data_IF_983432918820
#
_entry.id   IF_983432918820
#
_cell.length_a   1.000
_cell.length_b   1.000
_cell.length_c   1.000
_cell.angle_alpha   90.00
_cell.angle_beta   90.00
_cell.angle_gamma   90.00
#
_symmetry.space_group_name_H-M   'P 1'
#
loop_
_entity.id
_entity.type
_entity.pdbx_description
1 polymer ?
#
# COMPACT_ATOMS: atom_id res chain seq x y z
N UNK A 1 13.54 14.45 -68.20
CA UNK A 1 12.73 14.28 -67.57
C UNK A 1 12.31 13.92 -66.24
N UNK A 2 13.06 14.28 -65.32
CA UNK A 2 13.36 13.70 -63.97
C UNK A 2 11.99 13.56 -63.17
N UNK A 3 11.71 12.62 -62.70
CA UNK A 3 10.43 12.50 -61.73
C UNK A 3 10.77 12.74 -60.05
N UNK A 4 10.43 14.05 -59.61
CA UNK A 4 10.21 14.38 -58.37
C UNK A 4 9.28 13.51 -57.88
N UNK A 5 10.13 12.44 -56.89
CA UNK A 5 9.80 11.70 -55.25
C UNK A 5 9.15 12.95 -54.84
N UNK A 6 8.12 12.45 -54.46
CA UNK A 6 6.95 13.36 -53.31
C UNK A 6 6.95 12.62 -52.15
N UNK A 7 8.11 13.35 -51.56
CA UNK A 7 8.27 12.47 -49.83
C UNK A 7 6.74 12.35 -48.92
N UNK A 8 6.50 11.43 -48.79
CA UNK A 8 4.90 11.36 -47.97
C UNK A 8 4.84 11.76 -46.71
N UNK A 9 4.01 12.55 -45.70
CA UNK A 9 4.04 13.28 -44.80
C UNK A 9 4.53 12.03 -43.91
N UNK A 10 5.79 12.73 -42.71
CA UNK A 10 5.94 11.65 -41.65
C UNK A 10 5.01 11.65 -40.49
N UNK A 11 4.06 10.98 -40.32
CA UNK A 11 3.15 11.25 -39.01
C UNK A 11 3.90 11.42 -38.22
N UNK A 12 3.00 12.57 -37.53
CA UNK A 12 3.80 13.14 -36.17
C UNK A 12 3.66 11.53 -35.07
N UNK A 13 4.29 11.07 -34.14
CA UNK A 13 4.16 9.91 -33.50
C UNK A 13 3.97 11.50 -31.91
N UNK A 14 3.45 10.34 -30.61
CA UNK A 14 2.99 10.67 -29.62
C UNK A 14 4.33 11.12 -29.16
N UNK A 15 5.09 10.13 -29.13
CA UNK A 15 6.78 10.68 -28.64
C UNK A 15 7.29 12.13 -29.37
N UNK A 16 7.15 12.48 -30.41
CA UNK A 16 7.53 13.50 -30.85
C UNK A 16 6.41 14.80 -30.83
N UNK A 17 5.13 14.50 -30.23
CA UNK A 17 4.49 15.46 -29.82
C UNK A 17 4.63 15.87 -27.84
N UNK A 18 5.09 14.92 -27.71
CA UNK A 18 5.93 14.96 -26.24
C UNK A 18 6.99 15.80 -26.16
N UNK A 19 8.09 15.52 -27.17
CA UNK A 19 9.31 16.06 -27.30
C UNK A 19 9.03 17.86 -27.78
N UNK A 20 8.18 18.37 -28.83
CA UNK A 20 8.00 19.28 -29.22
C UNK A 20 7.40 20.06 -28.00
N UNK A 21 6.04 19.47 -27.06
CA UNK A 21 5.76 20.09 -26.22
C UNK A 21 6.58 20.19 -24.69
N UNK A 22 7.88 19.30 -24.45
CA UNK A 22 8.94 19.25 -23.49
C UNK A 22 10.18 20.64 -24.30
N UNK A 23 10.06 20.98 -25.65
CA UNK A 23 11.16 21.63 -26.17
C UNK A 23 10.52 23.26 -26.07
N UNK A 24 9.25 23.18 -26.21
CA UNK A 24 8.23 24.25 -26.41
C UNK A 24 8.43 25.56 -25.18
N UNK A 25 8.30 24.65 -23.90
CA UNK A 25 7.84 24.67 -22.85
C UNK A 25 9.68 24.94 -22.01
N UNK A 26 10.46 25.92 -22.50
CA UNK A 26 11.07 26.63 -21.99
C UNK A 26 11.30 26.72 -20.16
N UNK A 27 12.16 26.79 -19.60
CA UNK A 27 12.54 26.98 -17.95
C UNK A 27 11.12 27.74 -18.00
N UNK A 28 10.74 28.67 -17.94
CA UNK A 28 9.78 30.04 -17.83
C UNK A 28 8.23 29.16 -17.82
N UNK A 29 8.24 28.22 -18.53
CA UNK A 29 7.33 27.55 -19.05
C UNK A 29 6.63 26.30 -17.68
N UNK A 30 7.95 25.28 -17.73
CA UNK A 30 8.24 24.40 -16.40
C UNK A 30 8.16 25.31 -15.17
N UNK A 31 8.73 26.19 -14.93
CA UNK A 31 8.39 27.12 -14.01
C UNK A 31 6.78 28.01 -13.26
N UNK A 32 6.59 27.78 -14.83
CA UNK A 32 4.86 28.01 -14.52
C UNK A 32 4.18 27.11 -14.43
N UNK A 33 4.15 25.35 -14.61
CA UNK A 33 3.59 24.51 -14.93
C UNK A 33 3.92 23.69 -13.04
N UNK A 34 5.32 24.33 -12.69
CA UNK A 34 5.37 23.90 -11.35
C UNK A 34 4.32 24.48 -9.99
N UNK A 35 4.47 26.29 -10.84
CA UNK A 35 3.86 27.09 -9.94
C UNK A 35 2.43 26.94 -10.20
N UNK A 36 1.41 25.92 -10.94
CA UNK A 36 0.44 25.59 -11.18
C UNK A 36 -0.07 24.76 -10.21
N UNK A 37 0.99 23.44 -10.67
CA UNK A 37 0.79 22.17 -9.74
C UNK A 37 0.97 22.49 -8.61
N UNK A 38 1.23 23.85 -8.08
CA UNK A 38 1.17 24.10 -6.24
C UNK A 38 0.44 25.30 -6.27
N UNK A 39 -0.08 25.87 -7.06
CA UNK A 39 -1.75 26.31 -7.45
C UNK A 39 -3.09 25.30 -7.65
N UNK A 40 -2.81 24.30 -7.94
CA UNK A 40 -3.89 23.25 -7.46
C UNK A 40 -3.60 22.96 -6.03
N UNK A 41 -4.01 24.69 -5.39
CA UNK A 41 -4.16 24.30 -3.86
C UNK A 41 -4.25 23.14 -3.66
N UNK A 42 -4.36 22.62 -2.05
CA UNK A 42 -4.91 21.65 -1.84
C UNK A 42 -6.15 21.62 -1.98
N UNK A 43 -7.11 20.83 -3.09
CA UNK A 43 -8.35 20.54 -2.98
C UNK A 43 -8.65 20.15 -1.72
N UNK A 44 -9.53 21.46 -0.97
CA UNK A 44 -10.35 21.04 0.31
C UNK A 44 -11.12 19.65 0.30
N UNK A 45 -10.53 18.73 -0.51
CA UNK A 45 -10.97 17.52 0.40
C UNK A 45 -11.19 17.58 1.54
N UNK A 46 -12.82 17.82 1.79
CA UNK A 46 -13.52 17.36 3.31
C UNK A 46 -12.56 16.55 3.98
N UNK A 47 -11.37 16.36 4.44
CA UNK A 47 -11.09 15.15 5.29
C UNK A 47 -9.72 14.98 5.32
N UNK A 48 -8.91 16.13 4.01
CA UNK A 48 -7.45 16.31 3.71
C UNK A 48 -6.37 16.49 5.14
N UNK A 49 -5.59 15.55 5.87
CA UNK A 49 -4.74 16.31 7.08
C UNK A 49 -5.62 16.04 8.57
N UNK A 50 -6.88 15.74 8.65
CA UNK A 50 -8.10 15.90 9.48
C UNK A 50 -7.83 14.15 10.33
N UNK A 51 -7.27 13.42 9.86
CA UNK A 51 -6.84 11.76 10.57
C UNK A 51 -5.96 12.17 11.30
N UNK A 52 -6.14 11.85 12.73
CA UNK A 52 -5.43 11.78 14.01
C UNK A 52 -5.23 10.29 14.12
N UNK A 53 -5.51 9.24 13.45
CA UNK A 53 -4.26 7.92 13.55
C UNK A 53 -4.83 7.26 12.30
N UNK A 54 -4.19 5.83 12.28
CA UNK A 54 -4.15 5.38 11.25
C UNK A 54 -3.91 3.87 11.15
N UNK A 55 -5.36 2.78 11.33
CA UNK A 55 -4.96 1.39 11.43
C UNK A 55 -4.44 0.75 10.33
N UNK A 56 -3.27 0.34 9.53
CA UNK A 56 -3.36 -0.77 8.91
C UNK A 56 -3.20 -2.62 9.17
N UNK A 57 -4.46 -2.47 8.51
CA UNK A 57 -4.77 -3.96 8.78
C UNK A 57 -4.02 -4.71 7.82
N UNK A 58 -2.65 -5.78 8.17
CA UNK A 58 -2.09 -6.22 7.12
C UNK A 58 -2.44 -7.70 6.80
N UNK A 59 -2.95 -7.77 5.95
CA UNK A 59 -3.36 -9.68 5.90
C UNK A 59 -2.61 -10.57 4.85
N UNK A 60 -1.85 -10.92 6.28
CA UNK A 60 -0.48 -11.95 6.08
C UNK A 60 -1.25 -13.34 5.49
N UNK A 61 -0.92 -13.63 4.52
CA UNK A 61 -0.89 -15.28 3.72
C UNK A 61 -1.74 -15.17 2.62
N UNK A 62 -2.79 -14.05 2.38
CA UNK A 62 -4.00 -13.94 1.95
C UNK A 62 -4.72 -12.62 1.86
N UNK A 63 -5.47 -12.54 1.36
CA UNK A 63 -6.73 -12.72 0.66
C UNK A 63 -6.64 -12.40 -0.69
N UNK A 64 -7.14 -13.20 -1.55
CA UNK A 64 -6.94 -13.20 -2.67
C UNK A 64 -7.86 -11.88 -3.46
N UNK A 65 -7.51 -11.09 -4.39
CA UNK A 65 -8.18 -10.24 -4.59
C UNK A 65 -9.31 -10.66 -5.71
N UNK A 66 -9.30 -11.43 -6.37
CA UNK A 66 -10.36 -12.43 -7.33
C UNK A 66 -11.43 -12.47 -6.04
N UNK A 67 -11.05 -13.54 -5.22
CA UNK A 67 -12.06 -13.96 -4.59
C UNK A 67 -12.99 -12.75 -3.46
N UNK A 68 -12.39 -12.07 -3.13
CA UNK A 68 -12.98 -10.28 -2.71
C UNK A 68 -13.16 -9.17 -3.00
N UNK A 69 -12.38 -8.69 -3.51
CA UNK A 69 -13.06 -7.85 -4.19
C UNK A 69 -13.06 -7.19 -5.97
N UNK A 70 -12.53 -8.15 -6.17
CA UNK A 70 -12.27 -8.05 -8.22
C UNK A 70 -12.67 -9.32 -8.29
N UNK A 71 -13.69 -10.12 -8.33
CA UNK A 71 -14.09 -11.40 -8.77
C UNK A 71 -14.08 -12.09 -9.88
N UNK A 72 -14.17 -10.92 -10.89
CA UNK A 72 -13.91 -11.09 -12.65
C UNK A 72 -14.84 -12.22 -13.18
N UNK A 73 -16.66 -11.43 -12.74
CA UNK A 73 -17.71 -12.88 -13.13
C UNK A 73 -17.46 -13.29 -14.70
N UNK A 74 -17.33 -11.86 -15.48
CA UNK A 74 -17.01 -12.26 -17.34
C UNK A 74 -15.78 -12.96 -17.70
N UNK A 75 -14.75 -12.97 -16.79
CA UNK A 75 -13.94 -14.19 -17.12
C UNK A 75 -14.03 -15.60 -17.24
N UNK A 76 -13.03 -16.31 -17.99
CA UNK A 76 -12.93 -17.99 -18.28
C UNK A 76 -12.44 -18.11 -16.64
N UNK A 77 -13.41 -19.78 -16.69
CA UNK A 77 -13.53 -20.77 -15.26
C UNK A 77 -12.10 -20.89 -14.68
N UNK A 78 -11.38 -20.62 -14.91
CA UNK A 78 -9.62 -20.53 -15.02
C UNK A 78 -9.34 -19.67 -14.23
N UNK A 79 -9.90 -18.28 -14.79
CA UNK A 79 -9.50 -16.99 -13.54
C UNK A 79 -10.46 -16.44 -12.90
N UNK A 80 -11.79 -16.43 -12.63
CA UNK A 80 -12.78 -15.98 -12.20
C UNK A 80 -12.81 -16.16 -10.86
N UNK A 81 -13.47 -15.90 -9.76
CA UNK A 81 -13.89 -16.38 -8.54
C UNK A 81 -14.82 -17.71 -8.38
N UNK A 82 -14.56 -18.92 -7.21
CA UNK A 82 -15.34 -19.66 -7.05
C UNK A 82 -16.46 -18.95 -6.20
N UNK A 83 -16.44 -18.23 -6.22
CA UNK A 83 -17.46 -17.42 -4.93
C UNK A 83 -18.65 -16.92 -5.55
N UNK A 84 -20.01 -16.90 -5.14
CA UNK A 84 -20.93 -15.76 -5.28
C UNK A 84 -20.34 -14.13 -5.74
N UNK A 85 -21.41 -13.36 -5.82
CA UNK A 85 -21.31 -11.62 -5.71
C UNK A 85 -22.24 -11.43 -4.94
N UNK A 86 -21.67 -10.04 -4.38
CA UNK A 86 -23.29 -9.49 -3.77
C UNK A 86 -23.08 -8.03 -4.14
N UNK A 87 -24.25 -7.17 -4.08
CA UNK A 87 -23.81 -6.00 -4.40
C UNK A 87 -23.54 -5.06 -3.51
N UNK A 88 -22.97 -3.84 -3.59
CA UNK A 88 -22.63 -3.23 -2.98
C UNK A 88 -23.59 -1.75 -2.78
N UNK A 89 -22.84 -0.86 -2.35
CA UNK A 89 -23.39 0.69 -2.12
C UNK A 89 -23.28 1.44 -3.53
N UNK A 90 -22.09 1.36 -4.37
CA UNK A 90 -21.80 1.59 -5.54
C UNK A 90 -22.76 0.94 -6.63
N UNK A 91 -23.37 1.68 -7.38
CA UNK A 91 -24.19 0.72 -8.37
C UNK A 91 -23.03 0.38 -9.37
N UNK A 92 -23.60 -1.32 -10.09
CA UNK A 92 -22.63 -1.61 -11.14
C UNK A 92 -21.26 -2.60 -10.50
N UNK A 93 -20.58 -2.09 -9.08
CA UNK A 93 -19.93 -2.47 -8.09
C UNK A 93 -20.18 -3.88 -7.67
N UNK A 94 -19.54 -5.18 -7.20
CA UNK A 94 -19.89 -6.08 -6.45
C UNK A 94 -18.87 -6.52 -5.96
N UNK A 95 -18.86 -7.10 -4.85
CA UNK A 95 -17.53 -8.00 -4.17
C UNK A 95 -17.97 -8.78 -3.58
N UNK A 96 -16.98 -10.01 -2.63
CA UNK A 96 -17.16 -11.70 -2.46
C UNK A 96 -18.62 -11.47 -1.42
N UNK A 97 -19.76 -12.64 -1.72
CA UNK A 97 -20.75 -12.73 -0.90
C UNK A 97 -20.05 -12.84 0.27
N UNK A 98 -18.75 -13.32 0.59
CA UNK A 98 -18.53 -13.73 2.22
C UNK A 98 -18.32 -12.15 2.76
N UNK A 99 -18.46 -11.09 2.41
CA UNK A 99 -18.31 -9.59 2.48
C UNK A 99 -19.60 -8.77 2.75
N UNK A 100 -20.24 -9.42 3.60
CA UNK A 100 -21.87 -8.65 3.38
C UNK A 100 -21.79 -7.65 4.29
N UNK A 101 -20.82 -7.13 5.38
CA UNK A 101 -20.59 -6.13 6.25
C UNK A 101 -19.92 -5.07 5.79
N UNK A 102 -18.77 -5.49 4.84
CA UNK A 102 -17.89 -4.20 3.91
C UNK A 102 -18.23 -3.72 2.43
N UNK A 103 -19.70 -4.86 1.78
CA UNK A 103 -20.37 -4.38 0.68
C UNK A 103 -21.47 -3.16 1.03
N UNK A 104 -21.48 -2.92 1.99
CA UNK A 104 -22.56 -2.14 2.89
C UNK A 104 -21.48 -0.37 3.52
N UNK A 105 -20.16 -0.60 3.10
CA UNK A 105 -18.90 0.74 3.11
C UNK A 105 -18.45 0.57 2.15
N UNK A 106 -18.76 0.36 1.07
CA UNK A 106 -17.67 0.31 -0.30
C UNK A 106 -17.69 2.09 -0.49
N UNK A 107 -19.37 2.61 -0.30
CA UNK A 107 -19.11 4.33 -0.23
C UNK A 107 -17.86 4.82 0.34
N UNK A 108 -17.35 4.53 1.48
CA UNK A 108 -16.31 4.70 2.00
C UNK A 108 -15.15 4.33 1.91
N UNK A 109 -14.74 3.53 1.00
CA UNK A 109 -13.46 3.03 0.59
C UNK A 109 -12.90 3.25 -0.71
N UNK A 110 -11.49 3.62 -0.80
CA UNK A 110 -10.82 3.99 -2.32
C UNK A 110 -10.16 2.04 -2.00
N UNK A 111 -10.35 1.51 -3.41
CA UNK A 111 -10.00 0.54 -3.99
C UNK A 111 -8.98 0.70 -4.94
N UNK A 112 -7.80 0.20 -4.75
CA UNK A 112 -6.13 0.45 -5.75
C UNK A 112 -6.16 -0.98 -6.58
N UNK A 113 -6.76 -1.27 -7.29
CA UNK A 113 -6.92 -2.30 -8.60
C UNK A 113 -5.37 -2.45 -9.43
N UNK A 114 -4.54 -1.04 -8.90
CA UNK A 114 -3.38 -1.89 -10.37
C UNK A 114 -2.16 -1.84 -9.26
N UNK A 115 -2.00 -1.98 -7.94
CA UNK A 115 -1.43 -2.34 -6.72
C UNK A 115 -0.40 -3.70 -7.45
N UNK A 116 0.79 -3.80 -7.97
CA UNK A 116 1.82 -5.08 -7.87
C UNK A 116 3.26 -4.93 -7.22
N UNK A 117 3.44 -5.84 -7.42
CA UNK A 117 5.03 -5.80 -6.91
C UNK A 117 5.50 -7.19 -7.76
N UNK A 118 6.94 -7.87 -7.95
CA UNK A 118 7.91 -8.45 -9.30
C UNK A 118 8.74 -9.26 -7.68
N UNK A 119 8.38 -9.03 -6.36
CA UNK A 119 8.98 -9.70 -5.43
C UNK A 119 8.61 -11.30 -5.14
N UNK A 120 9.13 -12.36 -5.34
CA UNK A 120 8.47 -13.96 -5.61
C UNK A 120 8.67 -14.60 -3.92
N UNK A 121 9.23 -13.74 -2.76
CA UNK A 121 9.29 -14.75 -1.78
C UNK A 121 8.45 -13.44 -0.41
N UNK A 122 7.80 -14.29 0.21
CA UNK A 122 6.73 -13.84 0.99
C UNK A 122 7.12 -12.71 1.78
N UNK A 123 8.60 -13.01 2.46
CA UNK A 123 9.24 -11.93 3.06
C UNK A 123 9.99 -10.51 2.68
N UNK A 124 10.26 -10.78 1.01
CA UNK A 124 10.36 -9.48 0.28
C UNK A 124 9.17 -9.19 -0.48
N UNK A 125 7.87 -9.94 -0.53
CA UNK A 125 6.53 -9.00 -0.72
C UNK A 125 6.27 -8.34 0.44
N UNK A 126 6.37 -8.91 1.72
CA UNK A 126 5.74 -8.20 2.95
C UNK A 126 6.64 -6.88 3.36
N UNK A 127 8.01 -7.12 2.97
CA UNK A 127 9.01 -6.00 2.87
C UNK A 127 8.67 -4.63 1.81
N UNK A 128 8.38 -4.90 0.92
CA UNK A 128 7.87 -3.87 -0.80
C UNK A 128 6.54 -2.79 0.49
N UNK A 129 5.39 -4.40 0.23
CA UNK A 129 4.28 -3.29 0.83
C UNK A 129 4.25 -2.60 2.27
N UNK A 130 5.07 -2.79 2.69
CA UNK A 130 5.19 -2.08 4.25
C UNK A 130 5.92 -1.10 4.69
N UNK A 131 6.80 -0.75 3.34
CA UNK A 131 7.90 0.17 2.86
C UNK A 131 7.52 0.97 2.15
N UNK A 132 6.78 0.17 1.38
CA UNK A 132 6.49 1.62 0.12
C UNK A 132 8.02 0.78 -0.98
N UNK A 133 8.87 0.16 -0.71
CA UNK A 133 10.36 0.58 -1.81
C UNK A 133 10.49 -1.03 -1.90
N UNK A 134 10.91 -1.49 -2.90
CA UNK A 134 11.42 -2.64 -3.61
C UNK A 134 12.91 -3.12 -2.32
N UNK A 135 12.81 -4.31 -2.23
CA UNK A 135 14.25 -4.98 -1.27
C UNK A 135 15.00 -4.59 -2.41
N UNK A 136 16.37 -4.67 -1.89
CA UNK A 136 17.44 -4.86 -2.34
C UNK A 136 17.59 -6.04 -2.81
N UNK A 137 17.06 -7.41 -2.32
CA UNK A 137 17.65 -8.16 -3.48
C UNK A 137 16.04 -9.23 -3.10
N UNK A 138 14.89 -9.14 -3.93
CA UNK A 138 13.66 -9.48 -3.84
C UNK A 138 13.46 -11.39 -3.93
N UNK A 139 14.85 -12.07 -4.73
CA UNK A 139 14.53 -13.62 -4.29
C UNK A 139 15.37 -14.02 -3.30
N UNK A 140 15.94 -13.43 -2.13
CA UNK A 140 16.66 -13.72 -1.17
C UNK A 140 15.98 -13.16 -0.11
N UNK A 141 16.21 -13.43 1.11
CA UNK A 141 15.94 -13.02 2.67
C UNK A 141 17.83 -12.78 2.80
N UNK A 142 17.56 -11.36 3.25
CA UNK A 142 18.37 -10.57 3.84
C UNK A 142 18.17 -10.34 5.55
N UNK A 143 19.66 -10.30 6.44
CA UNK A 143 19.92 -9.83 7.42
C UNK A 143 19.07 -8.71 7.44
N UNK A 144 17.81 -8.32 8.83
CA UNK A 144 17.16 -6.65 8.86
C UNK A 144 18.36 -6.25 9.56
N UNK A 145 18.54 -4.78 8.83
CA UNK A 145 19.69 -3.66 8.79
C UNK A 145 18.70 -2.64 9.49
N UNK A 146 19.63 -1.74 10.07
CA UNK A 146 19.33 -0.25 10.36
C UNK A 146 19.16 0.83 9.23
N UNK A 147 19.47 -0.02 7.80
CA UNK A 147 19.86 0.71 6.84
C UNK A 147 18.48 0.26 5.88
N UNK A 148 17.81 -0.47 6.11
CA UNK A 148 16.39 -0.85 5.77
C UNK A 148 15.44 0.39 5.79
N UNK A 149 14.57 0.47 4.78
CA UNK A 149 13.36 1.11 4.83
C UNK A 149 12.42 1.27 6.14
N UNK A 150 11.88 2.05 6.74
CA UNK A 150 11.10 2.42 7.71
C UNK A 150 9.76 1.70 7.11
N UNK A 151 9.23 0.98 8.12
CA UNK A 151 7.50 0.84 7.90
C UNK A 151 6.68 2.24 7.58
N UNK A 152 5.46 2.07 6.97
CA UNK A 152 4.44 2.91 6.89
C UNK A 152 4.17 3.58 8.22
N UNK A 153 3.99 3.05 9.19
CA UNK A 153 3.94 2.84 10.89
C UNK A 153 4.94 3.67 11.53
N UNK A 154 6.35 3.31 11.28
CA UNK A 154 7.13 4.06 11.25
C UNK A 154 7.48 5.74 10.67
N UNK A 155 7.66 5.35 9.72
CA UNK A 155 7.40 6.75 8.91
C UNK A 155 6.60 7.93 9.57
N UNK A 156 4.95 7.50 10.00
CA UNK A 156 4.23 8.41 10.29
C UNK A 156 4.39 9.08 11.79
N UNK A 157 4.99 7.92 12.84
CA UNK A 157 5.69 7.70 13.79
C UNK A 157 6.80 9.33 14.13
N UNK A 158 7.34 8.95 13.06
CA UNK A 158 8.64 9.97 12.73
C UNK A 158 7.93 11.45 12.43
N UNK A 159 6.81 11.54 11.05
CA UNK A 159 6.31 12.83 11.00
C UNK A 159 5.59 13.64 11.90
N UNK A 160 5.31 12.45 12.72
CA UNK A 160 4.11 13.36 13.59
C UNK A 160 4.49 13.02 14.83
N UNK A 161 6.08 13.07 15.34
CA UNK A 161 6.26 13.20 16.48
C UNK A 161 6.33 14.80 17.06
N UNK A 162 5.41 13.59 18.42
CA UNK A 162 5.47 15.04 19.63
C UNK A 162 6.02 14.38 20.67
N UNK A 163 7.20 15.26 21.25
CA UNK A 163 8.22 14.83 22.20
C UNK A 163 7.22 14.84 23.91
N UNK A 164 6.30 15.89 23.07
CA UNK A 164 5.38 15.32 25.44
C UNK A 164 4.67 14.15 25.17
N UNK A 165 4.26 13.78 23.93
CA UNK A 165 3.07 12.45 23.89
C UNK A 165 4.17 11.29 24.99
N UNK A 166 3.48 10.84 25.56
CA UNK A 166 3.56 9.75 26.59
C UNK A 166 3.04 8.62 25.94
N UNK A 167 2.02 8.18 24.83
CA UNK A 167 1.82 7.80 23.76
C UNK A 167 2.73 7.19 22.76
N UNK A 168 2.68 5.75 22.58
CA UNK A 168 3.68 5.50 21.39
C UNK A 168 2.79 5.49 19.97
N UNK A 169 3.89 6.53 18.94
CA UNK A 169 3.60 6.21 17.80
C UNK A 169 3.40 5.71 17.08
N UNK A 170 3.68 4.35 17.36
CA UNK A 170 3.34 3.42 16.20
C UNK A 170 3.49 1.95 17.35
N UNK A 171 2.42 1.06 16.88
CA UNK A 171 2.34 -0.15 17.71
C UNK A 171 1.70 -0.76 16.45
N UNK A 172 2.60 -2.27 16.93
CA UNK A 172 2.02 -3.71 15.86
C UNK A 172 1.54 -4.32 16.64
N UNK A 173 0.37 -5.32 16.34
CA UNK A 173 -0.23 -6.03 16.66
C UNK A 173 -0.39 -7.10 15.98
N UNK A 174 -1.14 -8.70 16.33
CA UNK A 174 -0.35 -8.90 17.67
C UNK A 174 0.74 -9.77 17.67
N UNK A 175 1.62 -9.98 17.23
CA UNK A 175 3.33 -10.50 16.89
C UNK A 175 3.59 -9.94 15.65
N UNK A 176 5.26 -10.04 15.38
CA UNK A 176 5.58 -9.30 14.51
C UNK A 176 5.55 -11.03 13.29
N UNK A 177 5.31 -10.55 11.97
CA UNK A 177 4.89 -11.41 10.58
C UNK A 177 6.22 -12.00 10.76
N UNK A 178 6.41 -13.36 10.49
CA UNK A 178 6.95 -14.65 10.65
C UNK A 178 6.94 -15.13 9.25
N UNK A 179 8.35 -16.25 8.45
CA UNK A 179 8.11 -16.80 7.78
C UNK A 179 9.30 -17.53 7.73
N UNK A 180 9.27 -18.54 8.43
CA UNK A 180 10.83 -19.05 8.22
C UNK A 180 12.16 -18.09 8.90
N UNK A 181 11.64 -16.96 9.18
CA UNK A 181 12.56 -15.75 9.87
C UNK A 181 11.77 -14.67 10.06
N UNK A 182 11.72 -13.95 10.93
CA UNK A 182 11.35 -12.30 10.70
C UNK A 182 11.71 -11.72 9.20
N UNK A 183 10.18 -11.69 8.74
CA UNK A 183 9.94 -10.54 7.90
C UNK A 183 10.53 -9.01 8.11
N UNK A 184 11.26 -8.30 7.38
CA UNK A 184 11.96 -7.44 6.96
C UNK A 184 10.85 -6.00 6.73
N UNK A 185 11.29 -4.66 6.81
CA UNK A 185 10.37 -3.85 7.43
C UNK A 185 9.17 -4.11 7.81
N UNK A 186 9.37 -4.15 9.50
CA UNK A 186 8.23 -4.11 10.52
C UNK A 186 9.16 -3.17 11.43
N UNK A 187 10.15 -2.30 11.10
CA UNK A 187 10.88 -1.26 11.76
C UNK A 187 11.29 -0.01 11.37
N UNK A 188 11.89 0.58 12.09
CA UNK A 188 12.19 2.20 11.65
C UNK A 188 13.00 2.47 10.96
N UNK A 189 14.00 1.48 10.24
CA UNK A 189 15.19 1.03 9.78
C UNK A 189 16.23 2.23 9.78
N UNK A 190 16.44 3.16 9.14
CA UNK A 190 17.37 4.36 9.02
C UNK A 190 16.69 5.54 9.81
N UNK A 191 15.51 5.27 10.19
CA UNK A 191 14.76 6.77 11.38
C UNK A 191 15.61 6.55 12.44
N UNK A 192 16.07 4.69 13.12
CA UNK A 192 16.58 5.03 14.30
C UNK A 192 15.34 4.15 14.95
N UNK A 193 15.98 3.31 16.32
CA UNK A 193 15.32 3.11 17.54
C UNK A 193 13.91 3.62 17.73
N UNK A 194 14.20 4.69 18.28
CA UNK A 194 12.78 6.16 18.60
C UNK A 194 11.67 5.34 17.99
N UNK A 195 11.71 5.11 16.65
CA UNK A 195 10.64 5.17 16.24
C UNK A 195 10.06 3.63 15.17
N UNK A 196 10.57 2.41 16.24
CA UNK A 196 10.38 1.39 16.07
C UNK A 196 8.79 1.37 16.75
N UNK A 197 7.98 0.25 16.01
CA UNK A 197 6.92 -0.15 16.30
C UNK A 197 7.19 -0.68 18.16
N UNK A 198 6.38 -0.25 19.19
CA UNK A 198 6.07 -1.24 20.30
C UNK A 198 5.42 -2.13 19.49
N UNK A 199 5.61 -3.75 20.00
CA UNK A 199 4.98 -4.84 19.60
C UNK A 199 4.40 -5.33 20.54
N UNK A 200 2.86 -5.36 21.05
CA UNK A 200 2.52 -5.75 22.00
C UNK A 200 2.30 -7.31 21.62
N UNK A 201 2.34 -8.66 22.25
CA UNK A 201 1.82 -9.95 22.11
C UNK A 201 1.17 -9.85 23.08
N UNK A 202 0.20 -10.90 22.17
CA UNK A 202 -0.84 -11.46 23.46
C UNK A 202 -0.32 -12.33 24.73
N UNK A 203 -1.07 -12.55 25.71
CA UNK A 203 -0.73 -13.05 26.84
C UNK A 203 -0.27 -14.64 26.98
N UNK A 204 0.86 -14.59 26.97
CA UNK A 204 2.51 -15.67 26.51
C UNK A 204 1.19 -16.94 27.87
N UNK A 205 -0.02 -16.60 28.55
CA UNK A 205 -0.81 -17.87 29.29
C UNK A 205 -1.47 -18.67 28.71
N UNK A 206 -2.12 -18.33 27.35
CA UNK A 206 -2.42 -19.23 26.31
C UNK A 206 -2.40 -19.42 25.10
N UNK A 207 -1.28 -20.37 24.61
CA UNK A 207 -1.25 -20.37 23.36
C UNK A 207 -2.65 -21.03 22.23
N UNK A 208 -2.20 -19.65 20.97
CA UNK A 208 -3.21 -20.23 20.15
C UNK A 208 -3.61 -21.94 19.68
N UNK A 209 -4.29 -22.12 19.99
CA UNK A 209 -4.69 -23.12 19.80
C UNK A 209 -4.77 -23.97 18.47
N UNK A 210 -4.95 -22.85 17.49
CA UNK A 210 -5.34 -22.84 16.29
C UNK A 210 -6.54 -23.58 15.84
N UNK A 211 -7.61 -23.06 16.71
CA UNK A 211 -8.87 -23.17 16.68
C UNK A 211 -10.05 -22.50 17.08
N UNK A 212 -9.45 -21.29 17.58
CA UNK A 212 -10.62 -20.18 18.04
C UNK A 212 -9.75 -19.08 17.74
N UNK A 213 -10.65 -18.27 16.74
CA UNK A 213 -10.20 -17.09 16.63
C UNK A 213 -10.24 -16.13 17.65
N UNK A 214 -10.78 -16.66 18.63
CA UNK A 214 -11.05 -15.65 19.68
C UNK A 214 -10.56 -15.62 21.32
N UNK A 215 -9.36 -16.73 21.41
CA UNK A 215 -9.21 -17.55 22.66
C UNK A 215 -7.90 -16.60 23.15
N UNK A 216 -7.67 -15.74 22.45
CA UNK A 216 -6.57 -15.07 23.22
C UNK A 216 -7.38 -13.35 23.88
N UNK A 217 -7.52 -13.73 25.81
CA UNK A 217 -7.76 -12.27 25.91
C UNK A 217 -6.08 -11.29 25.53
N UNK A 218 -6.46 -10.11 24.52
CA UNK A 218 -5.53 -9.22 24.91
C UNK A 218 -4.99 -8.53 26.22
N UNK A 219 -4.16 -9.56 26.97
CA UNK A 219 -3.78 -8.36 28.35
C UNK A 219 -2.91 -7.34 27.69
N UNK A 220 -2.94 -6.39 28.29
CA UNK A 220 -1.96 -5.10 27.86
C UNK A 220 -1.39 -4.95 29.24
N UNK A 221 -0.20 -5.89 29.28
CA UNK A 221 0.69 -5.12 30.45
C UNK A 221 1.49 -3.62 29.93
N UNK A 222 1.06 -2.78 30.44
CA UNK A 222 1.69 -1.41 30.13
C UNK A 222 3.01 -1.84 30.88
N UNK A 223 4.15 -1.87 29.98
CA UNK A 223 5.39 -1.55 30.87
C UNK A 223 5.49 -0.29 31.68
N UNK A 224 5.34 -0.12 32.76
CA UNK A 224 5.87 0.66 33.71
C UNK A 224 7.49 1.48 33.47
#
# INVERSE_FOLDING_TARGET
>A
MSKRRVKKPTSLTRRDLLRAGALGMGLPGYLSLSKTANAIGPHETTGFGKAKSCIVVFAWGGLSHIDSFDLKPDAGSNIKSAFGSIPTTIPGYHVCEHLPLLSKQVHRMTLIRSMHHDAPSHRSAAYWNLTGHAPAKPDKNWPRTRKDWPSIGSMVAHARHDPESKLPGNVALPYPIYDGGWANGQHAGFLGMKYDPIIMKPDEGKPYDGKSPVSGHLSFDFIE
#
